data_IF_301635264022
#
_entry.id   IF_301635264022
#
_cell.length_a   1.000
_cell.length_b   1.000
_cell.length_c   1.000
_cell.angle_alpha   90.00
_cell.angle_beta   90.00
_cell.angle_gamma   90.00
#
_symmetry.space_group_name_H-M   'P 1'
#
loop_
_entity.id
_entity.type
_entity.pdbx_description
1 polymer ?
#
# COMPACT_ATOMS: atom_id res chain seq x y z
N UNK A 1 -23.25 7.18 9.92
CA UNK A 1 -21.95 6.37 9.93
C UNK A 1 -20.83 7.10 10.12
N UNK A 2 -19.79 6.80 10.12
CA UNK A 2 -18.46 7.67 10.75
C UNK A 2 -18.31 8.80 9.41
N UNK A 3 -18.65 8.53 8.03
CA UNK A 3 -18.05 8.76 6.84
C UNK A 3 -19.23 9.92 5.79
N UNK A 4 -20.67 9.65 6.71
CA UNK A 4 -21.46 10.10 6.15
C UNK A 4 -21.24 12.35 6.17
N UNK A 5 -21.36 12.49 5.10
CA UNK A 5 -21.16 13.95 4.39
C UNK A 5 -19.67 14.17 4.55
N UNK A 6 -18.72 13.00 4.50
CA UNK A 6 -17.55 13.29 4.23
C UNK A 6 -16.91 13.13 2.85
N UNK A 7 -16.02 13.69 2.66
CA UNK A 7 -15.69 13.27 1.13
C UNK A 7 -13.79 12.97 1.46
N UNK A 8 -13.32 11.83 1.00
CA UNK A 8 -12.39 11.43 0.74
C UNK A 8 -11.65 10.84 -0.57
N UNK A 9 -10.46 10.94 -0.90
CA UNK A 9 -9.31 11.03 -2.11
C UNK A 9 -8.87 9.79 -1.52
N UNK A 10 -8.86 8.33 -2.52
CA UNK A 10 -7.60 7.51 -2.86
C UNK A 10 -7.20 7.53 -3.87
N UNK A 11 -5.73 7.60 -3.57
CA UNK A 11 -4.87 7.35 -4.86
C UNK A 11 -4.22 6.06 -5.48
N UNK A 12 -4.39 5.87 -6.64
CA UNK A 12 -4.12 4.59 -6.96
C UNK A 12 -5.23 3.29 -7.06
N UNK A 13 -6.67 3.64 -7.40
CA UNK A 13 -7.58 3.06 -6.62
C UNK A 13 -7.83 1.68 -7.17
N UNK A 14 -6.95 1.71 -8.35
CA UNK A 14 -7.00 0.15 -9.73
C UNK A 14 -6.21 -0.87 -8.47
N UNK A 15 -5.20 -0.57 -7.57
CA UNK A 15 -4.63 -1.47 -6.84
C UNK A 15 -5.32 -2.16 -5.58
N UNK A 16 -4.19 -3.26 -5.43
CA UNK A 16 -5.11 -4.34 -4.60
C UNK A 16 -5.27 -3.86 -2.87
N UNK A 17 -4.37 -3.11 -2.40
CA UNK A 17 -4.55 -2.36 -1.45
C UNK A 17 -5.59 -1.62 -1.47
N UNK A 18 -5.58 -0.75 -2.41
CA UNK A 18 -6.42 0.76 -2.82
C UNK A 18 -8.19 0.54 -3.14
N UNK A 19 -8.38 -1.01 -3.87
CA UNK A 19 -9.73 -1.21 -4.33
C UNK A 19 -10.37 -1.95 -2.60
N UNK A 20 -9.64 -2.39 -2.07
CA UNK A 20 -10.05 -2.79 -0.86
C UNK A 20 -10.73 -1.94 0.04
N UNK A 21 -9.87 -0.42 0.22
CA UNK A 21 -9.86 0.55 1.05
C UNK A 21 -11.12 1.16 0.11
N UNK A 22 -11.40 1.71 -1.01
CA UNK A 22 -12.71 2.45 -1.64
C UNK A 22 -14.02 1.34 -1.46
N UNK A 23 -13.70 0.30 -1.63
CA UNK A 23 -14.82 -0.91 -1.03
C UNK A 23 -15.44 -0.46 0.54
N UNK A 24 -14.09 -0.71 1.23
CA UNK A 24 -14.64 -0.40 2.85
C UNK A 24 -15.22 1.26 3.27
N UNK A 25 -14.52 2.39 2.59
CA UNK A 25 -14.96 3.49 2.69
C UNK A 25 -16.41 3.69 1.92
N UNK A 26 -16.77 3.20 0.64
CA UNK A 26 -17.81 3.28 0.47
C UNK A 26 -18.95 2.68 1.43
N UNK A 27 -19.03 1.56 1.59
CA UNK A 27 -19.49 0.63 2.87
C UNK A 27 -19.83 1.65 4.21
N UNK A 28 -19.21 2.34 4.82
CA UNK A 28 -18.80 3.32 5.88
C UNK A 28 -19.33 5.04 5.08
N UNK A 29 -20.15 4.84 4.12
CA UNK A 29 -21.11 5.79 3.55
C UNK A 29 -20.06 7.49 3.74
N UNK A 30 -18.58 6.84 2.89
CA UNK A 30 -18.09 8.42 2.73
C UNK A 30 -18.63 8.46 0.99
N UNK A 31 -18.26 9.73 0.84
CA UNK A 31 -17.98 9.80 -0.60
C UNK A 31 -16.56 9.92 -1.29
N UNK A 32 -16.03 9.15 -2.47
CA UNK A 32 -14.65 8.81 -2.42
C UNK A 32 -14.55 9.11 -3.83
N UNK A 33 -13.39 10.20 -3.82
CA UNK A 33 -12.64 10.66 -5.46
C UNK A 33 -11.62 9.45 -5.26
N UNK A 34 -11.51 8.63 -6.48
CA UNK A 34 -10.90 7.92 -6.78
C UNK A 34 -9.49 8.17 -7.72
N UNK A 35 -8.71 7.93 -7.79
CA UNK A 35 -7.60 8.00 -8.64
C UNK A 35 -7.59 7.24 -9.70
N UNK A 36 -7.46 7.07 -10.79
CA UNK A 36 -6.79 5.88 -11.78
C UNK A 36 -5.82 6.67 -12.92
N UNK A 37 -4.86 5.68 -13.86
CA UNK A 37 -4.18 6.36 -15.06
C UNK A 37 -5.25 6.71 -15.74
N UNK A 38 -6.22 5.62 -16.43
CA UNK A 38 -7.17 5.87 -17.06
C UNK A 38 -8.19 5.31 -16.68
N UNK A 39 -9.60 6.75 -16.30
CA UNK A 39 -10.59 6.67 -15.81
C UNK A 39 -11.74 5.86 -16.86
N UNK A 40 -11.36 5.63 -18.21
CA UNK A 40 -11.96 4.79 -19.53
C UNK A 40 -11.17 3.42 -19.98
N UNK A 41 -10.64 2.94 -18.64
CA UNK A 41 -9.79 1.52 -19.01
C UNK A 41 -10.57 0.72 -18.49
N UNK A 42 -11.45 0.01 -18.74
CA UNK A 42 -12.60 -0.85 -17.88
C UNK A 42 -11.80 -2.07 -17.14
N UNK A 43 -10.29 -2.92 -17.69
CA UNK A 43 -9.70 -3.54 -16.66
C UNK A 43 -9.18 -2.93 -16.00
N UNK A 44 -9.37 -1.23 -15.72
CA UNK A 44 -8.74 -0.70 -14.16
C UNK A 44 -9.60 -0.63 -13.61
N UNK A 45 -11.02 -0.33 -13.83
CA UNK A 45 -11.75 0.42 -13.31
C UNK A 45 -13.49 -0.70 -13.07
N UNK A 46 -13.50 -1.42 -14.12
CA UNK A 46 -14.84 -2.28 -13.60
C UNK A 46 -14.90 -3.07 -12.26
N UNK A 47 -14.02 -3.10 -11.55
CA UNK A 47 -13.99 -3.89 -10.35
C UNK A 47 -14.22 -2.83 -9.42
N UNK A 48 -14.03 -1.41 -9.61
CA UNK A 48 -14.40 -0.40 -8.56
C UNK A 48 -15.99 0.09 -8.79
N UNK A 49 -16.26 0.12 -10.10
CA UNK A 49 -17.47 0.40 -10.43
C UNK A 49 -18.46 -0.16 -10.40
N UNK A 50 -18.44 -1.67 -9.47
CA UNK A 50 -19.34 -2.73 -9.39
C UNK A 50 -19.16 -2.92 -7.97
N UNK A 51 -18.31 -2.06 -7.10
CA UNK A 51 -18.79 -2.06 -5.67
C UNK A 51 -20.17 -1.50 -4.74
N UNK A 52 -20.65 -1.84 -4.06
CA UNK A 52 -21.66 -1.91 -3.51
C UNK A 52 -21.60 0.24 -3.27
N UNK A 53 -22.35 0.50 -3.56
CA UNK A 53 -22.70 2.46 -3.52
C UNK A 53 -21.75 3.23 -4.29
N UNK A 54 -21.18 2.05 -4.95
CA UNK A 54 -20.40 3.15 -6.08
C UNK A 54 -21.06 3.60 -7.28
N UNK A 55 -22.06 3.41 -7.53
CA UNK A 55 -22.80 4.25 -8.64
C UNK A 55 -23.10 5.82 -7.86
N UNK A 56 -23.54 6.00 -6.96
CA UNK A 56 -23.89 7.28 -6.17
C UNK A 56 -22.54 7.83 -5.00
N UNK A 57 -21.56 7.33 -5.11
CA UNK A 57 -20.75 7.65 -3.88
C UNK A 57 -19.19 7.94 -4.79
N UNK A 58 -18.65 6.73 -5.52
CA UNK A 58 -17.37 6.64 -6.08
C UNK A 58 -17.53 7.73 -7.11
N UNK A 59 -16.58 8.54 -7.43
CA UNK A 59 -15.65 9.58 -8.33
C UNK A 59 -14.59 8.93 -9.37
N UNK A 60 -14.53 8.84 -10.06
CA UNK A 60 -13.09 8.30 -10.80
C UNK A 60 -12.65 9.76 -11.89
N UNK A 61 -11.35 9.95 -10.90
CA UNK A 61 -10.57 11.00 -11.74
C UNK A 61 -9.42 10.21 -12.44
N UNK A 62 -9.00 11.30 -13.37
CA UNK A 62 -7.67 11.13 -14.27
C UNK A 62 -6.77 11.46 -13.15
N UNK A 63 -5.32 10.98 -12.84
CA UNK A 63 -4.04 11.14 -12.22
C UNK A 63 -2.99 10.24 -12.62
N UNK A 64 -1.62 11.44 -12.59
CA UNK A 64 -0.73 10.69 -12.93
C UNK A 64 0.20 10.90 -11.98
N UNK A 65 1.16 10.10 -11.14
CA UNK A 65 1.90 10.27 -9.97
C UNK A 65 3.42 11.63 -10.62
N UNK A 66 3.91 11.36 -11.90
CA UNK A 66 4.91 11.98 -12.05
C UNK A 66 4.17 13.35 -12.96
N UNK A 67 3.39 13.50 -13.16
CA UNK A 67 2.40 14.70 -13.89
C UNK A 67 2.11 15.63 -12.61
N UNK A 68 2.89 16.73 -12.21
CA UNK A 68 2.89 18.20 -11.77
C UNK A 68 1.42 18.45 -11.58
N UNK A 69 0.42 18.47 -10.13
CA UNK A 69 -0.87 18.93 -10.14
C UNK A 69 -1.54 18.41 -10.63
N UNK A 70 -1.74 17.36 -11.14
CA UNK A 70 -2.84 16.04 -11.46
C UNK A 70 -3.08 15.54 -10.58
N UNK A 71 -2.93 16.05 -9.15
CA UNK A 71 -3.92 15.70 -8.03
C UNK A 71 -4.69 16.92 -7.29
N UNK A 72 -4.15 17.94 -7.57
CA UNK A 72 -5.05 19.58 -7.29
C UNK A 72 -6.81 19.28 -7.23
N UNK A 73 -7.26 18.96 -7.91
CA UNK A 73 -8.41 18.49 -8.52
C UNK A 73 -9.36 17.43 -7.53
N UNK A 74 -8.44 16.44 -6.95
CA UNK A 74 -9.14 14.88 -7.00
C UNK A 74 -9.00 15.40 -5.37
N UNK A 75 -7.88 16.00 -4.83
CA UNK A 75 -7.71 16.60 -3.36
C UNK A 75 -8.88 17.79 -3.17
N UNK A 76 -8.83 18.53 -3.83
CA UNK A 76 -10.13 19.72 -3.47
C UNK A 76 -11.24 19.31 -2.93
N UNK A 77 -11.50 19.81 -1.79
CA UNK A 77 -12.81 19.48 -0.76
C UNK A 77 -12.89 18.24 -0.24
N UNK A 78 -11.47 17.09 0.02
CA UNK A 78 -11.52 16.31 0.57
C UNK A 78 -11.74 16.33 2.08
N UNK A 79 -12.16 15.73 3.09
CA UNK A 79 -11.30 15.82 4.23
C UNK A 79 -10.11 15.18 5.02
N UNK A 80 -9.78 14.08 4.02
CA UNK A 80 -8.94 13.33 4.02
C UNK A 80 -8.27 12.74 2.75
N UNK A 81 -7.44 12.06 2.75
CA UNK A 81 -6.37 11.74 1.56
C UNK A 81 -5.70 10.65 1.71
N UNK A 82 -6.11 9.77 1.20
CA UNK A 82 -5.50 8.17 0.91
C UNK A 82 -4.36 8.39 0.19
N UNK A 83 -3.11 7.75 0.40
CA UNK A 83 -1.93 7.94 -0.88
C UNK A 83 -1.60 6.13 -1.02
N UNK A 84 -2.16 5.86 -1.56
CA UNK A 84 -1.55 4.21 -2.04
C UNK A 84 -0.57 3.60 -2.82
N UNK A 85 -1.06 5.12 -3.94
CA UNK A 85 -0.21 5.16 -5.48
C UNK A 85 1.21 4.78 -5.28
N UNK A 86 2.23 3.69 -5.76
CA UNK A 86 3.38 4.05 -5.57
C UNK A 86 3.77 2.39 -6.59
N UNK A 87 4.92 2.39 -7.77
CA UNK A 87 5.33 1.72 -8.31
C UNK A 87 5.42 0.21 -7.01
N UNK A 88 5.66 -0.74 -7.87
CA UNK A 88 6.22 -2.27 -7.77
C UNK A 88 6.64 -2.77 -8.44
N UNK A 89 8.21 -3.11 -8.15
CA UNK A 89 8.25 -4.37 -9.28
C UNK A 89 9.75 -4.61 -7.86
N UNK A 90 9.98 -6.40 -8.48
CA UNK A 90 11.68 -6.16 -7.94
C UNK A 90 12.47 -6.29 -8.71
N UNK A 91 12.14 -6.40 -10.29
CA UNK A 91 13.35 -6.51 -11.47
C UNK A 91 13.20 -5.17 -12.08
N UNK A 92 13.64 -4.52 -11.39
CA UNK A 92 13.63 -2.78 -12.62
C UNK A 92 14.78 -3.13 -13.25
N UNK A 93 14.95 -2.40 -14.36
CA UNK A 93 16.35 -2.45 -15.37
C UNK A 93 16.55 -1.39 -14.99
N UNK A 94 15.96 -0.10 -14.86
CA UNK A 94 16.47 1.36 -14.32
C UNK A 94 15.87 1.71 -12.97
N UNK A 95 16.46 1.51 -11.81
CA UNK A 95 15.61 1.30 -10.43
C UNK A 95 15.27 2.68 -10.11
N UNK A 96 16.11 3.51 -10.57
CA UNK A 96 16.46 5.07 -10.06
C UNK A 96 15.12 5.59 -11.49
N UNK A 97 14.76 5.30 -12.27
CA UNK A 97 13.60 5.58 -13.19
C UNK A 97 12.21 5.17 -12.87
N UNK A 98 12.40 3.48 -12.33
CA UNK A 98 11.31 2.97 -12.43
C UNK A 98 10.41 2.81 -11.49
N UNK A 99 11.61 2.92 -10.01
CA UNK A 99 11.15 2.72 -8.97
C UNK A 99 11.25 3.65 -7.73
N UNK A 100 12.23 4.36 -8.52
CA UNK A 100 12.97 5.54 -6.97
C UNK A 100 12.24 6.74 -7.03
N UNK A 101 12.43 7.49 -8.64
CA UNK A 101 12.05 8.33 -8.90
C UNK A 101 10.27 8.78 -8.97
N UNK A 102 9.68 7.72 -9.51
CA UNK A 102 8.51 7.54 -9.34
C UNK A 102 7.69 7.69 -7.94
N UNK A 103 8.42 6.54 -6.94
CA UNK A 103 8.18 6.67 -5.67
C UNK A 103 8.38 7.69 -4.77
N UNK A 104 9.29 8.69 -5.11
CA UNK A 104 9.57 9.56 -4.21
C UNK A 104 9.35 11.02 -4.64
N UNK A 105 8.89 11.55 -6.27
CA UNK A 105 8.02 12.15 -7.36
C UNK A 105 6.60 12.40 -6.44
N UNK A 106 6.51 11.22 -7.03
CA UNK A 106 4.54 10.52 -7.04
C UNK A 106 4.08 11.44 -5.37
N UNK A 107 4.89 10.85 -4.11
CA UNK A 107 4.37 11.19 -3.01
C UNK A 107 4.43 12.14 -2.94
N UNK A 108 5.71 13.45 -3.18
CA UNK A 108 5.91 14.43 -3.07
C UNK A 108 4.55 15.11 -4.06
N UNK A 109 4.52 15.11 -4.99
CA UNK A 109 3.34 15.29 -5.73
C UNK A 109 1.83 15.49 -5.19
N UNK A 110 1.68 14.74 -4.80
CA UNK A 110 0.28 14.12 -3.82
C UNK A 110 0.19 15.08 -2.69
N UNK A 111 1.25 14.95 -1.94
CA UNK A 111 1.64 15.83 -0.47
C UNK A 111 1.24 17.80 -0.91
N UNK A 112 1.88 17.64 -2.29
CA UNK A 112 1.77 19.34 -2.63
C UNK A 112 0.46 19.82 -3.24
N UNK A 113 0.02 18.98 -3.43
CA UNK A 113 -1.52 18.95 -3.98
C UNK A 113 -2.31 19.41 -2.23
N UNK A 114 -2.20 18.31 -1.29
CA UNK A 114 -2.52 18.23 -0.45
C UNK A 114 -2.69 19.52 0.68
N UNK A 115 -1.02 19.85 0.80
CA UNK A 115 -0.50 21.43 1.38
C UNK A 115 -1.72 22.75 0.66
N UNK A 116 -2.06 22.73 -0.60
CA UNK A 116 -2.58 23.96 -0.92
C UNK A 116 -4.20 23.72 -0.68
N UNK A 117 -4.54 22.49 0.28
CA UNK A 117 -6.00 22.45 0.55
C UNK A 117 -6.79 22.47 1.87
N UNK A 118 -7.09 23.47 2.60
CA UNK A 118 -7.15 23.82 4.33
C UNK A 118 -8.40 22.70 4.42
N UNK A 119 -9.46 22.16 3.49
CA UNK A 119 -10.01 21.01 4.02
C UNK A 119 -9.41 19.70 4.32
N UNK A 120 -8.30 19.09 3.91
CA UNK A 120 -7.57 17.88 3.82
C UNK A 120 -6.55 18.16 5.41
N UNK A 121 -7.61 17.60 6.35
CA UNK A 121 -7.64 17.15 7.74
C UNK A 121 -6.52 16.77 8.31
N UNK A 122 -5.73 15.08 7.22
CA UNK A 122 -5.21 13.80 7.66
C UNK A 122 -4.74 13.51 6.22
N UNK A 123 -3.81 12.98 6.16
CA UNK A 123 -3.50 12.36 4.78
C UNK A 123 -2.33 11.30 5.34
N UNK A 124 -2.89 10.04 5.03
CA UNK A 124 -2.91 8.52 5.46
C UNK A 124 -1.79 8.01 3.97
N UNK A 125 -0.84 7.58 4.30
CA UNK A 125 0.56 7.08 2.86
C UNK A 125 0.38 5.99 3.33
N UNK A 126 0.07 4.67 2.35
CA UNK A 126 0.70 3.29 2.56
C UNK A 126 2.12 3.61 2.20
N UNK A 127 3.30 3.02 3.09
CA UNK A 127 4.13 3.18 2.86
C UNK A 127 4.59 1.34 2.83
N UNK A 128 5.73 0.92 3.89
CA UNK A 128 6.07 -0.80 3.59
C UNK A 128 6.80 -0.90 4.48
N UNK A 129 6.73 -1.86 4.89
CA UNK A 129 7.26 -2.70 5.97
C UNK A 129 9.00 -2.78 5.85
N UNK A 130 8.90 -2.51 4.49
CA UNK A 130 10.74 -2.63 3.67
C UNK A 130 10.90 -1.17 4.12
N UNK A 131 10.41 -0.40 4.89
CA UNK A 131 10.96 1.27 5.18
C UNK A 131 11.83 0.75 6.42
N UNK A 132 10.79 -0.20 7.00
CA UNK A 132 11.34 -0.62 8.89
C UNK A 132 12.48 -1.75 8.94
N UNK A 133 12.65 -2.70 7.98
CA UNK A 133 13.21 -3.97 8.62
C UNK A 133 14.85 -3.95 7.82
N UNK A 134 15.36 -3.05 6.54
CA UNK A 134 16.75 -3.17 6.56
C UNK A 134 17.64 -2.15 6.97
N UNK A 135 17.81 -2.25 8.00
CA UNK A 135 18.81 -1.80 9.28
C UNK A 135 20.54 -2.18 9.40
N UNK A 136 20.31 -3.31 9.10
CA UNK A 136 21.56 -4.26 9.24
C UNK A 136 21.82 -5.23 10.48
N UNK A 137 20.65 -4.95 11.32
CA UNK A 137 20.43 -6.01 12.51
C UNK A 137 20.30 -7.30 12.37
N UNK A 138 20.55 -7.86 12.84
CA UNK A 138 20.22 -9.81 12.26
C UNK A 138 18.55 -9.91 12.82
N UNK A 139 18.07 -10.57 12.20
CA UNK A 139 16.58 -10.72 12.43
C UNK A 139 16.65 -11.98 13.05
N UNK A 140 16.48 -12.43 14.37
CA UNK A 140 16.46 -13.56 15.29
C UNK A 140 15.20 -13.52 15.54
N UNK A 141 14.69 -15.09 15.85
CA UNK A 141 12.97 -15.31 16.40
C UNK A 141 12.90 -14.23 17.76
N UNK A 142 14.07 -13.70 18.62
CA UNK A 142 13.76 -13.04 19.36
C UNK A 142 13.51 -11.89 19.34
N UNK A 143 14.19 -11.06 18.41
CA UNK A 143 13.59 -9.31 18.03
C UNK A 143 12.18 -9.18 17.54
N UNK A 144 12.15 -8.20 18.45
CA UNK A 144 11.01 -7.31 18.38
C UNK A 144 10.67 -6.33 17.55
N UNK A 145 10.37 -5.95 16.43
CA UNK A 145 10.48 -5.45 15.20
C UNK A 145 9.46 -4.02 15.79
N UNK A 146 9.48 -2.78 15.64
CA UNK A 146 8.58 -1.82 16.06
C UNK A 146 8.67 -0.51 14.73
N UNK A 147 8.11 0.62 15.17
CA UNK A 147 7.96 1.59 14.54
C UNK A 147 8.89 2.64 14.82
N UNK A 148 9.95 2.54 15.63
CA UNK A 148 11.57 2.91 15.90
C UNK A 148 12.21 2.43 15.16
N UNK A 149 12.31 1.37 14.39
CA UNK A 149 13.60 0.69 13.52
C UNK A 149 13.13 1.41 12.05
N UNK A 150 14.21 2.47 11.09
CA UNK A 150 14.53 2.84 9.82
C UNK A 150 14.84 1.83 9.02
N UNK A 151 14.82 1.60 8.28
CA UNK A 151 15.81 0.91 6.94
C UNK A 151 16.82 1.81 6.38
N UNK A 152 18.37 1.75 6.46
CA UNK A 152 19.58 1.95 5.88
C UNK A 152 19.26 2.17 4.62
N UNK A 153 19.23 3.98 3.83
CA UNK A 153 19.31 3.95 2.33
C UNK A 153 20.54 3.40 1.77
N UNK A 154 21.82 3.35 2.51
CA UNK A 154 23.04 2.98 2.16
C UNK A 154 22.79 1.29 2.03
N UNK A 155 22.65 1.11 3.17
CA UNK A 155 22.57 -0.48 2.97
C UNK A 155 21.92 -1.45 1.90
N UNK A 156 20.77 -0.54 1.52
CA UNK A 156 19.85 -0.74 0.43
C UNK A 156 20.43 -0.65 -0.99
N UNK A 157 21.01 0.71 -0.70
CA UNK A 157 21.76 0.58 -2.19
C UNK A 157 23.05 -0.24 -2.22
N UNK A 158 23.75 -0.67 -1.14
CA UNK A 158 24.72 -1.29 -1.35
C UNK A 158 24.30 -2.91 -1.43
N UNK A 159 23.16 -3.10 -0.99
CA UNK A 159 22.69 -4.88 -1.10
C UNK A 159 21.95 -4.49 -2.56
N UNK A 160 21.84 -3.68 -3.05
CA UNK A 160 21.22 -3.21 -4.55
C UNK A 160 19.20 -3.92 -4.30
N UNK A 161 18.73 -4.04 -3.05
CA UNK A 161 17.28 -3.69 -2.83
C UNK A 161 16.82 -2.58 -2.68
N UNK A 162 16.86 -1.90 -4.52
CA UNK A 162 15.77 -0.79 -4.71
C UNK A 162 14.48 -0.58 -4.74
N UNK A 163 13.91 -1.65 -4.40
CA UNK A 163 12.23 -1.73 -3.84
C UNK A 163 12.56 -0.91 -2.66
N UNK A 164 13.08 -1.51 -2.08
CA UNK A 164 13.57 -1.09 -0.06
C UNK A 164 13.71 0.35 0.00
N UNK A 165 14.69 0.69 -1.25
CA UNK A 165 15.49 1.83 -1.23
C UNK A 165 14.38 2.93 -1.38
N UNK A 166 13.84 2.90 -2.73
CA UNK A 166 12.32 3.37 -2.55
C UNK A 166 11.39 3.89 -2.20
N UNK A 167 10.88 2.79 -0.96
CA UNK A 167 9.76 2.86 -0.05
C UNK A 167 10.50 3.38 1.35
N UNK A 168 12.06 3.30 1.77
CA UNK A 168 12.63 4.22 2.56
C UNK A 168 12.64 6.05 2.31
N UNK A 169 13.00 5.97 1.26
CA UNK A 169 13.26 7.29 0.46
C UNK A 169 11.81 8.25 0.29
N UNK A 170 11.24 7.61 -0.43
CA UNK A 170 9.23 8.05 -0.30
C UNK A 170 9.42 8.41 1.11
N UNK A 171 8.84 7.64 1.83
CA UNK A 171 8.86 7.63 3.34
C UNK A 171 9.17 8.75 3.93
N UNK A 172 10.66 8.77 4.22
CA UNK A 172 11.48 9.76 4.78
C UNK A 172 11.34 11.06 4.04
N UNK A 173 11.26 11.23 2.85
CA UNK A 173 10.66 12.41 1.62
C UNK A 173 9.44 12.84 2.62
N UNK A 174 8.47 11.79 2.47
CA UNK A 174 6.69 12.15 3.14
C UNK A 174 7.14 12.96 4.59
N UNK A 175 8.03 12.47 4.76
CA UNK A 175 7.91 13.13 6.67
C UNK A 175 8.51 14.26 6.50
N UNK A 176 9.58 14.87 6.47
CA UNK A 176 9.78 15.91 5.89
C UNK A 176 9.23 16.97 5.32
N UNK A 177 8.45 16.78 4.30
CA UNK A 177 7.33 17.68 3.56
C UNK A 177 6.25 18.06 4.49
N UNK A 178 5.58 16.73 4.93
CA UNK A 178 4.58 16.84 6.17
C UNK A 178 4.77 18.14 7.45
N UNK A 179 6.27 17.70 7.78
CA UNK A 179 6.94 18.16 9.12
C UNK A 179 7.33 20.43 8.91
N UNK A 180 7.49 20.11 7.52
CA UNK A 180 8.01 21.86 7.30
C UNK A 180 6.52 22.21 6.63
N UNK A 181 5.45 21.38 6.33
CA UNK A 181 4.43 21.84 5.47
C UNK A 181 3.13 22.13 6.78
N UNK A 182 3.36 21.55 7.94
CA UNK A 182 1.98 21.80 8.82
C UNK A 182 1.22 20.18 8.63
N UNK A 183 1.44 19.21 7.82
CA UNK A 183 0.37 18.24 7.47
C UNK A 183 0.34 17.50 8.48
N UNK A 184 -0.83 16.94 8.89
CA UNK A 184 -1.48 15.88 9.82
C UNK A 184 -0.86 14.36 9.16
N UNK A 185 0.17 13.61 9.33
CA UNK A 185 0.09 12.07 8.43
C UNK A 185 0.13 11.10 9.13
N UNK A 186 0.05 10.27 8.69
CA UNK A 186 0.19 9.03 9.40
C UNK A 186 0.85 8.09 8.67
N UNK A 187 1.80 7.10 8.44
CA UNK A 187 1.75 6.29 7.61
C UNK A 187 1.54 4.80 8.33
N UNK A 188 1.02 3.65 6.92
CA UNK A 188 0.48 2.59 7.53
C UNK A 188 1.69 1.77 6.56
N UNK A 189 2.52 0.67 7.17
CA UNK A 189 3.41 -0.41 7.33
C UNK A 189 3.29 -1.36 6.89
N UNK A 190 2.50 -2.17 5.89
CA UNK A 190 2.24 -3.34 5.52
C UNK A 190 3.70 -4.32 5.18
N UNK A 191 3.26 -5.44 5.84
CA UNK A 191 4.35 -6.40 5.11
C UNK A 191 4.16 -7.13 3.57
N UNK A 192 3.61 -8.46 3.77
CA UNK A 192 3.59 -9.02 2.45
C UNK A 192 1.90 -9.17 2.70
N UNK A 193 0.80 -8.63 1.63
CA UNK A 193 -0.22 -8.07 1.75
C UNK A 193 -1.02 -9.13 0.54
N UNK A 194 -2.04 -10.27 1.30
CA UNK A 194 -2.43 -11.30 1.33
C UNK A 194 -4.15 -11.43 1.07
N UNK A 195 -5.12 -11.76 0.58
CA UNK A 195 -6.50 -12.03 0.74
C UNK A 195 -6.95 -11.98 -0.27
N UNK A 196 -8.64 -11.51 -0.57
CA UNK A 196 -9.58 -12.16 -1.58
C UNK A 196 -9.04 -11.24 -2.61
N UNK A 197 -8.83 -11.50 -4.09
CA UNK A 197 -8.86 -10.23 -5.33
C UNK A 197 -10.21 -9.65 -5.42
N UNK A 198 -10.09 -8.59 -5.81
CA UNK A 198 -11.23 -7.46 -6.67
C UNK A 198 -10.80 -7.19 -7.81
N UNK A 199 -9.53 -7.12 -7.68
CA UNK A 199 -9.01 -6.38 -9.42
C UNK A 199 -9.29 -7.93 -10.02
N UNK A 200 -8.88 -7.98 -11.22
CA UNK A 200 -8.96 -8.92 -12.27
C UNK A 200 -7.37 -9.57 -12.75
N UNK A 201 -6.71 -9.05 -11.52
CA UNK A 201 -5.11 -9.33 -11.89
C UNK A 201 -4.24 -9.38 -10.37
N UNK A 202 -3.37 -10.47 -10.44
CA UNK A 202 -2.45 -10.45 -9.14
C UNK A 202 -1.65 -9.37 -8.42
N UNK A 203 -1.27 -9.28 -7.33
CA UNK A 203 -0.37 -8.20 -6.62
C UNK A 203 0.58 -9.56 -6.38
N UNK A 204 1.97 -8.82 -6.61
CA UNK A 204 3.33 -9.18 -6.42
C UNK A 204 3.19 -10.20 -5.22
N UNK A 205 2.51 -10.05 -4.17
CA UNK A 205 2.44 -11.37 -2.99
C UNK A 205 1.28 -12.33 -3.12
N UNK A 206 -0.05 -11.95 -3.99
CA UNK A 206 -0.62 -13.23 -4.46
C UNK A 206 -0.14 -14.02 -5.21
N UNK A 207 1.07 -13.22 -5.88
CA UNK A 207 2.06 -14.24 -7.39
C UNK A 207 3.19 -14.95 -6.17
N UNK A 208 3.53 -15.00 -4.98
CA UNK A 208 4.61 -15.85 -4.35
C UNK A 208 3.26 -16.51 -3.84
N UNK A 209 2.35 -16.59 -3.46
CA UNK A 209 1.56 -18.08 -3.15
C UNK A 209 0.76 -18.56 -4.45
N UNK A 210 0.84 -18.46 -5.57
CA UNK A 210 0.49 -18.43 -6.76
C UNK A 210 1.10 -19.80 -6.98
N UNK A 211 2.60 -19.66 -7.22
CA UNK A 211 4.03 -19.55 -7.37
C UNK A 211 4.46 -20.91 -6.29
N UNK A 212 3.76 -20.98 -5.16
CA UNK A 212 3.68 -22.12 -4.92
C UNK A 212 3.04 -23.45 -4.87
N UNK A 213 1.49 -22.96 -5.73
CA UNK A 213 0.54 -24.03 -5.85
C UNK A 213 0.64 -24.45 -7.48
N UNK A 214 0.93 -23.73 -8.19
CA UNK A 214 1.34 -23.83 -9.60
C UNK A 214 1.67 -25.10 -10.46
N UNK A 215 2.19 -26.04 -9.43
CA UNK A 215 3.33 -26.90 -9.68
C UNK A 215 4.77 -26.58 -9.95
N UNK A 216 4.90 -26.00 -8.98
CA UNK A 216 6.59 -25.67 -8.24
C UNK A 216 7.18 -26.77 -7.93
N UNK A 217 8.09 -27.04 -8.09
CA UNK A 217 8.81 -28.37 -7.52
C UNK A 217 9.69 -28.31 -6.08
N UNK A 218 10.01 -26.62 -6.05
CA UNK A 218 11.04 -26.51 -5.10
C UNK A 218 10.14 -25.35 -4.94
N UNK A 219 10.56 -24.61 -3.30
CA UNK A 219 10.23 -23.23 -2.41
C UNK A 219 11.34 -22.67 -2.20
N UNK A 220 11.30 -21.47 -1.75
CA UNK A 220 12.65 -20.54 -1.73
C UNK A 220 12.55 -20.75 -0.22
N UNK A 221 13.69 -20.84 0.39
CA UNK A 221 14.05 -20.97 1.82
C UNK A 221 14.41 -19.19 2.40
N UNK A 222 12.89 -18.77 2.43
CA UNK A 222 12.98 -17.40 2.65
C UNK A 222 11.46 -17.13 3.58
N UNK A 223 12.03 -16.31 4.57
CA UNK A 223 10.38 -15.90 5.85
C UNK A 223 10.16 -14.64 5.41
N UNK A 224 8.58 -14.48 5.21
CA UNK A 224 7.77 -13.40 4.71
C UNK A 224 7.25 -12.90 5.83
N UNK A 225 6.33 -11.61 6.03
CA UNK A 225 5.72 -11.24 7.12
C UNK A 225 4.69 -10.82 6.73
N UNK A 226 3.39 -11.62 6.74
CA UNK A 226 1.75 -11.09 6.24
C UNK A 226 0.97 -10.50 6.85
N UNK A 227 0.16 -10.01 5.77
CA UNK A 227 -1.16 -9.47 6.39
C UNK A 227 -2.32 -9.65 5.49
N UNK A 228 -3.58 -9.68 6.17
CA UNK A 228 -4.74 -9.75 5.14
C UNK A 228 -4.93 -8.38 4.46
N UNK A 229 -5.60 -8.20 3.23
CA UNK A 229 -5.64 -6.95 2.88
C UNK A 229 -6.62 -6.00 3.47
N UNK A 230 -8.12 -6.90 3.94
CA UNK A 230 -8.91 -6.17 4.35
C UNK A 230 -8.59 -5.72 6.11
N UNK A 231 -7.41 -6.65 6.90
CA UNK A 231 -6.83 -5.52 7.95
C UNK A 231 -6.38 -4.24 7.38
N UNK A 232 -5.24 -4.49 6.69
CA UNK A 232 -4.46 -2.75 6.08
C UNK A 232 -5.68 -2.20 5.41
N UNK A 233 -6.57 -2.63 4.52
CA UNK A 233 -7.50 -1.30 4.21
C UNK A 233 -8.01 -0.61 5.47
N UNK A 234 -8.74 -1.30 6.86
CA UNK A 234 -9.62 -1.22 7.72
C UNK A 234 -8.23 -0.06 8.47
N UNK A 235 -7.06 -0.39 8.69
CA UNK A 235 -6.07 0.20 9.46
C UNK A 235 -5.59 1.92 8.81
N UNK A 236 -5.84 1.85 7.22
CA UNK A 236 -5.55 3.35 6.89
C UNK A 236 -6.90 4.13 7.36
N UNK A 237 -8.35 2.87 7.45
CA UNK A 237 -9.01 3.67 7.57
C UNK A 237 -9.38 4.54 9.38
N UNK A 238 -8.90 3.51 10.41
CA UNK A 238 -8.99 3.78 11.50
C UNK A 238 -7.56 4.81 11.66
N UNK A 239 -6.39 4.82 11.49
CA UNK A 239 -5.33 5.56 11.37
C UNK A 239 -6.32 7.23 10.97
N UNK A 240 -6.99 7.07 9.70
CA UNK A 240 -7.61 8.29 9.28
C UNK A 240 -8.98 9.08 10.73
N UNK A 241 -9.23 7.75 11.11
CA UNK A 241 -11.26 8.53 11.65
C UNK A 241 -10.48 8.53 12.97
N UNK A 242 -9.26 7.69 13.91
CA UNK A 242 -8.80 8.01 14.69
C UNK A 242 -8.15 9.60 15.37
N UNK A 243 -8.63 10.42 15.88
CA UNK A 243 -7.63 11.79 16.42
C UNK A 243 -6.11 11.43 16.96
N UNK A 244 -6.41 10.92 17.89
CA UNK A 244 -5.02 10.25 18.52
C UNK A 244 -3.98 9.53 17.70
N UNK A 245 -4.82 8.96 16.26
CA UNK A 245 -3.17 8.23 15.59
C UNK A 245 -2.28 9.18 15.00
N UNK A 246 -1.20 8.63 15.36
CA UNK A 246 0.20 9.20 14.96
C UNK A 246 1.36 8.67 14.51
N UNK A 247 2.03 9.18 14.07
CA UNK A 247 3.34 8.30 13.38
C UNK A 247 2.80 7.25 12.71
N UNK A 248 3.88 6.34 12.77
CA UNK A 248 3.76 4.83 11.52
C UNK A 248 3.70 3.71 12.51
N UNK A 249 2.43 2.66 11.56
CA UNK A 249 2.15 1.73 11.90
C UNK A 249 2.61 0.60 11.59
N UNK A 250 3.39 -0.67 12.46
CA UNK A 250 3.78 -1.43 11.12
C UNK A 250 2.76 -2.43 11.16
N UNK A 251 1.83 -2.81 9.94
CA UNK A 251 0.97 -4.02 9.83
C UNK A 251 1.46 -5.08 8.99
N UNK A 252 1.68 -5.93 10.34
CA UNK A 252 2.01 -8.02 10.51
C UNK A 252 1.02 -8.20 11.28
N UNK A 253 0.97 -9.49 11.00
CA UNK A 253 0.04 -10.52 11.58
C UNK A 253 0.75 -11.43 12.03
N UNK A 254 1.66 -12.18 11.33
CA UNK A 254 2.98 -13.20 11.48
C UNK A 254 3.76 -12.97 10.23
N UNK A 255 5.16 -13.06 11.24
CA UNK A 255 6.32 -14.07 9.94
C UNK A 255 6.42 -15.55 9.76
N UNK A 256 6.23 -16.18 8.67
CA UNK A 256 6.00 -17.42 8.34
C UNK A 256 7.26 -17.86 6.75
N UNK A 257 7.91 -18.73 7.44
CA UNK A 257 9.17 -19.48 6.39
C UNK A 257 7.34 -20.69 5.45
N UNK A 258 8.13 -20.26 4.56
CA UNK A 258 7.62 -20.86 3.13
C UNK A 258 6.99 -22.17 3.29
N UNK A 259 8.00 -22.96 4.35
CA UNK A 259 7.88 -24.17 4.89
C UNK A 259 6.70 -24.60 5.66
N UNK A 260 6.54 -23.22 6.56
CA UNK A 260 5.30 -23.56 7.47
C UNK A 260 4.20 -22.64 6.42
N UNK A 261 3.62 -21.93 5.29
CA UNK A 261 2.90 -21.65 4.49
C UNK A 261 2.46 -22.91 3.61
N UNK A 262 3.08 -23.87 3.47
CA UNK A 262 3.16 -25.32 2.79
C UNK A 262 2.23 -25.83 3.52
N UNK A 263 2.83 -26.15 4.71
CA UNK A 263 1.96 -27.04 6.02
C UNK A 263 0.34 -26.64 6.23
N UNK A 264 0.42 -25.08 5.87
CA UNK A 264 -0.58 -25.03 6.26
C UNK A 264 -1.70 -24.95 4.64
N UNK A 265 -0.93 -24.92 3.33
CA UNK A 265 -1.64 -25.27 2.31
C UNK A 265 -2.08 -26.65 2.32
N UNK A 266 -1.27 -27.89 2.75
CA UNK A 266 -1.92 -28.93 2.83
C UNK A 266 -2.77 -29.19 3.86
N UNK A 267 -2.63 -28.76 4.49
CA UNK A 267 -3.96 -28.87 5.71
C UNK A 267 -5.08 -28.43 5.21
N UNK A 268 -5.85 -27.43 4.06
CA UNK A 268 -6.28 -26.36 3.88
C UNK A 268 -6.78 -27.23 2.49
N UNK A 269 -6.30 -27.45 1.61
CA UNK A 269 -6.08 -28.28 0.50
C UNK A 269 -5.60 -29.60 0.12
N UNK A 270 -5.57 -30.65 1.38
CA UNK A 270 -4.94 -32.19 0.74
C UNK A 270 -4.59 -32.64 -0.80
N UNK A 271 -5.51 -32.11 -1.36
CA UNK A 271 -5.53 -32.85 -2.68
C UNK A 271 -4.81 -32.18 -3.93
N UNK A 272 -3.99 -30.93 -3.27
CA UNK A 272 -3.05 -29.72 -4.06
C UNK A 272 -1.94 -30.49 -4.23
N UNK A 273 -1.47 -30.52 -5.17
CA UNK A 273 0.05 -30.83 -5.51
C UNK A 273 1.07 -29.92 -5.06
N UNK A 274 1.84 -30.05 -4.06
CA UNK A 274 2.69 -29.21 -3.52
C UNK A 274 4.21 -29.47 -3.20
N UNK A 275 5.57 -28.35 -3.69
CA UNK A 275 7.08 -29.22 -3.67
C UNK A 275 7.25 -29.30 -2.27
N UNK A 276 7.96 -30.16 -2.45
CA UNK A 276 8.43 -30.84 -0.99
C UNK A 276 9.87 -30.39 -0.30
N UNK A 277 10.64 -30.08 -1.58
CA UNK A 277 12.39 -29.13 -1.10
C UNK A 277 12.13 -28.18 -1.41
#
# INVERSE_FOLDING_TARGET
MSGEGKVVSVTGASGFIASWLVKLLLQRRYTVKATVRDPNDPKKTQHLLSLDGAQERLHLFKADLLEEGSFDSVVDGCDGVFHTASPVALDAINPQAELIDPALKGTINVLRSCSKVPSVKRVVVTSSLASVLLTGKPLTPEVLIDESWFSDPALCKESKQWYVLSKTLAEEAAWNFSKENGIDMVTINPGWVIGPLLQPTLNLSAEQVLNLINGAQTFPNISSWWVDVRDVANAHIQAYEIPEASGRYCLVERDLHNSEILKILRKLYPGLPLPEK
#
